data_IF_273644741686
#
_entry.id   IF_273644741686
#
_cell.length_a   1.000
_cell.length_b   1.000
_cell.length_c   1.000
_cell.angle_alpha   90.00
_cell.angle_beta   90.00
_cell.angle_gamma   90.00
#
_symmetry.space_group_name_H-M   'P 1'
#
loop_
_entity.id
_entity.type
_entity.pdbx_description
1 polymer ?
#
# COMPACT_ATOMS: atom_id res chain seq x y z
N UNK A 1 34.62 -31.05 1.28
CA UNK A 1 35.76 -31.46 1.30
C UNK A 1 36.00 -31.66 2.43
N UNK A 2 37.01 -32.84 2.98
CA UNK A 2 37.28 -33.68 4.56
C UNK A 2 37.97 -32.99 5.05
N UNK A 3 37.99 -32.22 6.50
CA UNK A 3 38.83 -31.48 7.09
C UNK A 3 39.63 -32.16 8.10
N UNK A 4 40.39 -33.13 7.85
CA UNK A 4 40.99 -34.29 8.72
C UNK A 4 42.15 -34.00 8.88
N UNK A 5 42.98 -33.85 10.88
CA UNK A 5 44.26 -33.41 10.73
C UNK A 5 44.95 -35.02 10.64
N UNK A 6 44.79 -35.77 10.68
CA UNK A 6 45.55 -37.39 10.52
C UNK A 6 44.68 -38.43 9.84
N UNK A 7 45.10 -39.45 9.21
CA UNK A 7 44.52 -40.39 8.46
C UNK A 7 43.66 -41.01 9.22
N UNK A 8 42.41 -41.53 7.77
CA UNK A 8 41.23 -41.66 8.65
C UNK A 8 40.98 -42.90 9.69
N UNK A 9 42.24 -44.09 9.26
CA UNK A 9 42.23 -45.10 9.83
C UNK A 9 43.69 -45.29 10.96
N UNK A 10 43.76 -44.09 11.62
CA UNK A 10 44.68 -44.13 12.21
C UNK A 10 43.51 -43.67 13.60
N UNK A 11 43.98 -44.10 15.00
CA UNK A 11 43.68 -43.95 16.30
C UNK A 11 44.01 -42.27 16.37
N UNK A 12 44.58 -41.86 15.78
CA UNK A 12 44.70 -40.33 16.11
C UNK A 12 43.68 -39.56 14.95
N UNK A 13 42.86 -39.98 14.07
CA UNK A 13 41.94 -39.23 13.51
C UNK A 13 41.32 -38.24 13.72
N UNK A 14 41.55 -36.49 13.85
CA UNK A 14 40.52 -35.57 13.84
C UNK A 14 40.30 -35.06 13.56
N UNK A 15 39.01 -34.68 12.95
CA UNK A 15 38.90 -33.62 12.08
C UNK A 15 37.47 -33.74 11.40
N UNK A 16 36.98 -33.20 10.45
CA UNK A 16 35.64 -33.35 9.59
C UNK A 16 35.49 -34.30 8.71
N UNK A 17 34.41 -35.43 8.42
CA UNK A 17 34.50 -36.06 6.90
C UNK A 17 33.49 -35.61 6.63
N UNK A 18 33.45 -34.24 5.69
CA UNK A 18 32.81 -33.67 5.07
C UNK A 18 31.27 -32.85 5.74
N UNK A 19 29.94 -33.33 5.79
CA UNK A 19 28.68 -33.16 6.72
C UNK A 19 28.03 -34.10 7.06
N UNK A 20 28.77 -35.39 6.89
CA UNK A 20 28.18 -36.77 7.46
C UNK A 20 28.63 -36.35 9.11
N UNK A 21 30.40 -36.66 9.50
CA UNK A 21 30.69 -36.62 10.65
C UNK A 21 31.66 -36.56 11.50
N UNK A 22 32.36 -35.63 12.01
CA UNK A 22 33.04 -35.33 12.82
C UNK A 22 33.69 -36.37 13.77
N UNK A 23 35.70 -36.36 13.76
CA UNK A 23 36.28 -37.23 14.63
C UNK A 23 37.30 -36.79 15.56
N UNK A 24 36.31 -36.74 16.79
CA UNK A 24 37.09 -35.47 18.20
C UNK A 24 37.67 -36.73 18.90
N UNK A 25 38.77 -36.38 19.47
CA UNK A 25 39.48 -36.89 20.71
C UNK A 25 39.02 -35.97 22.05
N UNK A 26 38.16 -36.74 23.11
CA UNK A 26 37.70 -36.07 24.17
C UNK A 26 38.42 -37.04 25.18
N UNK A 27 38.92 -36.41 26.67
CA UNK A 27 39.36 -37.10 27.61
C UNK A 27 39.57 -38.59 27.31
N UNK A 28 40.44 -38.80 26.28
CA UNK A 28 41.22 -40.04 26.26
C UNK A 28 40.53 -41.01 25.13
N UNK A 29 38.88 -40.65 24.78
CA UNK A 29 38.30 -41.11 24.60
C UNK A 29 37.85 -41.10 22.87
N UNK A 30 37.80 -41.72 21.28
CA UNK A 30 37.31 -41.62 20.46
C UNK A 30 36.13 -41.53 20.09
N UNK A 31 35.77 -40.47 20.10
CA UNK A 31 34.00 -39.91 19.70
C UNK A 31 34.09 -39.81 18.13
N UNK A 32 33.00 -40.46 17.57
CA UNK A 32 32.47 -40.06 15.84
C UNK A 32 31.39 -39.44 16.54
N UNK A 33 31.08 -38.09 15.81
CA UNK A 33 29.52 -36.99 16.24
C UNK A 33 29.28 -36.48 14.82
N UNK A 34 28.15 -37.00 14.92
CA UNK A 34 27.03 -36.63 13.66
C UNK A 34 26.69 -35.15 14.01
N UNK A 35 27.45 -34.04 13.65
CA UNK A 35 26.79 -32.53 13.96
C UNK A 35 25.54 -32.25 13.40
N UNK A 36 24.22 -32.03 13.92
CA UNK A 36 23.40 -31.90 13.23
C UNK A 36 23.47 -30.57 12.24
N UNK A 37 22.90 -30.36 10.84
CA UNK A 37 23.08 -29.17 10.09
C UNK A 37 21.85 -28.68 10.54
N UNK A 38 21.09 -27.81 11.13
CA UNK A 38 19.50 -27.01 11.47
C UNK A 38 19.32 -27.01 9.78
N UNK A 39 18.46 -27.15 9.50
CA UNK A 39 17.55 -26.72 8.15
C UNK A 39 16.96 -25.78 8.16
N UNK A 40 17.08 -24.67 7.43
CA UNK A 40 16.45 -23.33 8.00
C UNK A 40 14.67 -23.95 7.54
N UNK A 41 14.05 -24.00 8.70
CA UNK A 41 12.13 -24.35 9.09
C UNK A 41 11.78 -23.42 7.97
N UNK A 42 12.18 -22.28 7.63
CA UNK A 42 11.63 -21.37 6.98
C UNK A 42 9.90 -21.31 7.13
N UNK A 43 9.72 -21.07 8.19
CA UNK A 43 8.66 -21.27 8.91
C UNK A 43 8.08 -19.45 8.63
N UNK A 44 6.42 -19.59 7.99
CA UNK A 44 6.25 -18.44 7.84
C UNK A 44 6.20 -16.75 8.85
N UNK A 45 6.59 -17.49 9.88
CA UNK A 45 6.67 -16.52 10.92
C UNK A 45 8.47 -16.04 10.88
N UNK A 46 9.54 -17.02 10.69
CA UNK A 46 10.53 -16.99 10.65
C UNK A 46 11.02 -15.92 9.05
N UNK A 47 10.29 -16.75 7.95
CA UNK A 47 10.36 -15.75 7.10
C UNK A 47 10.14 -13.81 7.12
N UNK A 48 9.26 -14.01 7.85
CA UNK A 48 8.17 -12.42 8.13
C UNK A 48 9.39 -11.82 8.91
N UNK A 49 9.61 -12.48 9.93
CA UNK A 49 10.92 -11.68 10.90
C UNK A 49 12.36 -11.03 10.06
N UNK A 50 12.49 -12.24 9.51
CA UNK A 50 14.05 -12.23 8.35
C UNK A 50 13.54 -10.67 7.40
N UNK A 51 12.66 -10.99 6.46
CA UNK A 51 11.52 -9.74 5.66
C UNK A 51 12.18 -8.43 6.47
N UNK A 52 11.48 -8.45 8.21
CA UNK A 52 11.77 -7.19 9.37
C UNK A 52 12.79 -6.65 9.55
N UNK A 53 13.63 -7.69 9.76
CA UNK A 53 15.17 -6.99 9.47
C UNK A 53 16.09 -6.36 8.28
N UNK A 54 15.55 -7.68 6.99
CA UNK A 54 16.03 -6.69 5.69
C UNK A 54 15.69 -5.17 5.86
N UNK A 55 14.14 -5.21 6.14
CA UNK A 55 13.96 -3.60 5.83
C UNK A 55 14.48 -2.71 6.65
N UNK A 56 14.90 -2.97 8.68
CA UNK A 56 15.73 -2.45 9.37
C UNK A 56 16.82 -1.79 8.48
N UNK A 57 17.23 -2.91 8.40
CA UNK A 57 19.13 -2.75 7.41
C UNK A 57 18.99 -2.65 6.40
N UNK A 58 17.81 -1.99 5.23
CA UNK A 58 17.98 -1.01 4.43
C UNK A 58 17.87 0.15 4.58
N UNK A 59 17.03 0.49 5.78
CA UNK A 59 16.38 1.92 6.39
C UNK A 59 17.71 2.58 6.79
N UNK A 60 18.47 1.79 7.42
CA UNK A 60 20.14 2.39 8.13
C UNK A 60 20.58 2.63 7.02
N UNK A 61 20.89 1.79 5.62
CA UNK A 61 21.81 2.03 4.35
C UNK A 61 21.53 3.17 3.76
N UNK A 62 20.22 3.74 3.91
CA UNK A 62 19.28 5.03 3.41
C UNK A 62 19.58 6.38 3.86
N UNK A 63 19.97 6.08 5.27
CA UNK A 63 19.66 7.19 6.29
C UNK A 63 21.35 7.69 6.01
N UNK A 64 21.17 9.14 6.13
CA UNK A 64 22.23 10.29 5.24
C UNK A 64 23.52 10.21 6.40
N UNK A 65 24.56 10.47 5.90
CA UNK A 65 25.75 10.78 6.70
C UNK A 65 25.52 11.61 7.91
N UNK A 66 24.90 12.74 8.10
CA UNK A 66 24.58 13.33 9.07
C UNK A 66 23.17 12.99 9.90
N UNK A 67 22.83 12.17 9.99
CA UNK A 67 21.91 11.45 10.77
C UNK A 67 21.91 10.25 11.85
N UNK A 68 23.06 9.68 11.41
CA UNK A 68 23.66 8.42 11.92
C UNK A 68 24.40 9.21 13.51
N UNK A 69 25.17 10.04 12.87
CA UNK A 69 26.09 10.54 14.57
C UNK A 69 24.49 10.88 15.72
N UNK A 70 23.84 11.51 14.96
CA UNK A 70 22.56 11.63 16.09
C UNK A 70 21.74 10.28 16.91
N UNK A 71 21.99 9.31 16.16
CA UNK A 71 21.55 7.98 16.37
C UNK A 71 22.59 7.05 17.79
N UNK A 72 23.87 7.43 17.45
CA UNK A 72 25.15 7.28 17.81
C UNK A 72 25.12 8.00 19.39
N UNK A 73 25.09 9.19 18.96
CA UNK A 73 24.56 10.17 20.32
C UNK A 73 23.36 9.70 21.50
N UNK A 74 22.43 9.33 20.82
CA UNK A 74 21.56 8.53 21.50
C UNK A 74 21.42 7.29 22.23
N UNK A 75 22.32 6.54 21.04
CA UNK A 75 22.90 4.99 22.12
C UNK A 75 23.92 4.92 23.13
N UNK A 76 25.04 5.73 23.26
CA UNK A 76 25.87 6.18 24.02
C UNK A 76 25.33 6.27 25.46
N UNK A 77 24.65 7.01 25.94
CA UNK A 77 23.92 6.60 26.78
C UNK A 77 23.40 5.23 27.49
N UNK A 78 22.98 4.26 26.41
CA UNK A 78 22.43 3.04 26.56
C UNK A 78 23.65 1.78 26.25
N UNK A 79 24.88 2.44 26.18
CA UNK A 79 25.57 1.45 25.45
C UNK A 79 25.43 0.64 24.55
N UNK A 80 24.94 1.45 23.88
CA UNK A 80 24.59 0.67 22.18
C UNK A 80 25.16 0.84 21.18
N UNK A 81 25.57 0.56 20.07
CA UNK A 81 26.03 1.26 18.63
C UNK A 81 24.37 2.15 18.40
N UNK A 82 24.85 2.87 17.55
CA UNK A 82 23.42 3.91 16.98
C UNK A 82 22.67 3.10 15.98
N UNK A 83 23.52 1.72 15.12
CA UNK A 83 22.63 0.79 14.04
C UNK A 83 21.74 -0.07 15.43
N UNK A 84 22.73 -0.29 16.25
CA UNK A 84 22.00 -1.23 17.14
C UNK A 84 20.78 -0.90 18.00
N UNK A 85 20.68 0.35 18.62
CA UNK A 85 19.50 1.16 18.93
C UNK A 85 18.49 1.63 17.76
N UNK A 86 18.85 1.75 16.34
CA UNK A 86 18.45 2.01 15.29
C UNK A 86 17.49 0.55 15.30
N UNK A 87 17.84 -0.23 15.17
CA UNK A 87 16.91 -1.79 15.47
C UNK A 87 16.73 -2.02 16.08
N UNK A 88 16.97 -1.66 17.20
CA UNK A 88 15.43 -2.16 18.24
C UNK A 88 14.43 -0.77 17.99
N UNK A 89 14.49 0.10 17.52
CA UNK A 89 13.50 0.77 17.72
C UNK A 89 12.84 0.19 16.49
N UNK A 90 13.38 0.21 15.32
CA UNK A 90 12.22 -0.39 14.43
C UNK A 90 11.89 -1.96 14.79
N UNK A 91 11.61 -2.60 15.43
CA UNK A 91 11.51 -4.16 16.09
C UNK A 91 10.99 -4.04 17.25
N UNK A 92 11.36 -3.37 18.22
CA UNK A 92 10.62 -3.02 19.17
C UNK A 92 8.71 -2.84 18.68
N UNK A 93 7.82 -3.38 19.05
CA UNK A 93 6.04 -3.55 19.05
C UNK A 93 5.87 -1.91 18.38
N UNK A 94 5.90 -1.63 16.89
CA UNK A 94 4.82 -0.88 16.58
C UNK A 94 4.11 -1.04 15.77
N UNK A 95 2.97 -1.97 16.21
CA UNK A 95 2.22 -2.76 15.16
C UNK A 95 0.93 -1.65 15.23
N UNK A 96 1.28 -0.64 15.49
CA UNK A 96 0.23 0.80 15.04
C UNK A 96 0.71 2.17 14.98
N UNK A 97 1.58 3.25 15.35
CA UNK A 97 1.60 3.93 15.61
C UNK A 97 2.53 4.59 14.57
N UNK A 98 2.88 3.93 13.24
CA UNK A 98 3.44 4.71 11.96
C UNK A 98 2.89 3.77 10.87
N UNK A 99 2.67 4.28 9.57
CA UNK A 99 2.30 3.45 8.47
C UNK A 99 4.30 3.73 7.67
N UNK A 100 4.41 2.76 7.41
CA UNK A 100 5.57 2.46 6.73
C UNK A 100 5.93 3.24 5.74
N UNK A 101 7.05 4.51 5.52
CA UNK A 101 6.86 5.56 4.15
C UNK A 101 7.33 4.70 3.05
N UNK A 102 7.53 3.50 2.71
CA UNK A 102 7.53 2.46 1.26
C UNK A 102 6.17 1.83 1.16
N UNK A 103 5.54 2.25 1.85
CA UNK A 103 3.89 1.94 1.76
C UNK A 103 3.65 0.48 2.31
N UNK A 104 2.21 0.28 2.49
CA UNK A 104 1.72 -1.22 2.40
C UNK A 104 0.36 -1.12 2.37
N UNK A 105 -0.10 -2.50 2.39
CA UNK A 105 -1.87 -2.79 2.21
C UNK A 105 -2.23 -2.35 4.11
N UNK A 106 -3.45 -1.29 3.54
CA UNK A 106 -3.94 -1.27 5.83
C UNK A 106 -5.00 -1.99 5.07
N UNK A 107 -4.86 -2.56 6.47
CA UNK A 107 -5.92 -3.50 7.05
C UNK A 107 -6.95 -2.83 7.63
N UNK A 108 -8.08 -2.32 7.18
CA UNK A 108 -9.22 -1.27 7.86
C UNK A 108 -9.65 -0.09 7.57
N UNK A 109 -10.16 0.43 8.49
CA UNK A 109 -10.26 1.71 8.16
C UNK A 109 -9.21 2.72 8.94
N UNK A 110 -9.20 4.20 8.38
CA UNK A 110 -8.47 4.51 8.56
C UNK A 110 -8.98 6.33 8.97
N UNK A 111 -8.90 6.85 10.24
CA UNK A 111 -9.58 7.91 10.81
C UNK A 111 -8.51 8.91 11.01
N UNK A 112 -8.25 10.00 9.90
CA UNK A 112 -7.47 10.94 9.81
C UNK A 112 -8.11 12.11 11.48
N UNK A 113 -8.81 11.97 11.80
CA UNK A 113 -9.60 12.97 12.72
C UNK A 113 -9.87 14.28 12.16
N UNK A 114 -9.40 15.52 11.84
CA UNK A 114 -8.93 16.45 11.41
C UNK A 114 -8.14 16.77 10.67
N UNK A 115 -7.13 15.33 10.28
CA UNK A 115 -6.11 16.27 9.71
C UNK A 115 -6.02 15.89 8.39
N UNK A 116 -5.17 16.99 7.48
CA UNK A 116 -4.92 17.28 6.06
C UNK A 116 -4.13 15.82 5.48
N UNK A 117 -4.94 15.48 4.18
CA UNK A 117 -3.35 15.05 3.20
C UNK A 117 -3.08 15.88 2.41
N UNK A 118 -1.82 16.18 1.98
CA UNK A 118 -1.30 16.78 1.36
C UNK A 118 -0.46 15.99 0.23
N UNK A 119 -0.28 16.42 -1.13
CA UNK A 119 0.34 16.64 -1.95
C UNK A 119 -0.26 15.43 -2.45
N UNK A 120 -1.73 14.66 -2.81
CA UNK A 120 -2.63 13.82 -3.39
C UNK A 120 -2.48 14.23 -4.70
N UNK A 121 -2.03 13.29 -5.86
CA UNK A 121 -1.65 13.63 -7.26
C UNK A 121 -3.48 13.43 -8.09
N UNK A 122 -3.50 14.00 -9.16
CA UNK A 122 -4.95 13.89 -9.72
C UNK A 122 -5.20 12.68 -10.01
N UNK A 123 -6.41 11.97 -9.67
CA UNK A 123 -6.96 10.90 -10.05
C UNK A 123 -6.52 10.65 -11.53
N UNK A 124 -6.10 9.04 -11.96
CA UNK A 124 -5.82 8.86 -13.33
C UNK A 124 -6.69 7.23 -13.99
N UNK A 125 -6.86 6.87 -12.01
CA UNK A 125 -8.12 5.26 -12.63
C UNK A 125 -8.79 5.70 -11.72
N UNK A 126 -10.31 4.66 -11.72
CA UNK A 126 -11.61 5.33 -11.99
C UNK A 126 -11.24 4.54 -9.95
N UNK A 127 -10.44 4.01 -9.53
CA UNK A 127 -10.41 3.28 -8.09
C UNK A 127 -9.29 4.54 -7.12
N UNK A 128 -8.80 5.55 -7.94
CA UNK A 128 -8.01 6.23 -6.65
C UNK A 128 -8.66 7.41 -6.22
N UNK A 129 -8.39 8.17 -4.84
CA UNK A 129 -8.81 9.16 -3.95
C UNK A 129 -8.99 10.16 -5.23
N UNK A 130 -9.61 11.05 -5.27
CA UNK A 130 -9.57 12.19 -5.96
C UNK A 130 -9.44 13.43 -5.42
N UNK A 131 -9.01 14.86 -5.70
CA UNK A 131 -8.93 15.91 -5.33
C UNK A 131 -9.81 16.53 -4.92
N UNK A 132 -10.27 17.60 -4.16
CA UNK A 132 -11.22 18.12 -4.35
C UNK A 132 -11.40 19.52 -5.69
N UNK A 133 -10.36 19.79 -5.99
CA UNK A 133 -9.99 20.47 -7.29
C UNK A 133 -10.26 20.35 -8.56
N UNK A 134 -9.75 18.77 -8.32
CA UNK A 134 -10.17 18.00 -9.69
C UNK A 134 -11.79 17.45 -9.97
N UNK A 135 -12.45 17.49 -8.22
CA UNK A 135 -13.92 16.95 -8.50
C UNK A 135 -15.05 18.35 -8.62
N UNK A 136 -14.08 19.24 -7.66
CA UNK A 136 -14.54 20.74 -8.19
C UNK A 136 -14.83 21.12 -9.88
N UNK A 137 -13.96 20.64 -10.58
CA UNK A 137 -13.40 21.48 -12.08
C UNK A 137 -14.58 20.06 -13.38
N UNK A 138 -14.77 18.82 -12.41
CA UNK A 138 -15.68 18.05 -13.07
C UNK A 138 -17.40 18.43 -12.96
N UNK A 139 -17.70 19.05 -11.61
CA UNK A 139 -18.79 19.70 -11.44
C UNK A 139 -18.33 21.01 -12.05
N UNK A 140 -18.63 21.20 -13.57
CA UNK A 140 -19.09 22.67 -13.74
C UNK A 140 -20.29 23.05 -12.61
N UNK A 141 -19.50 24.38 -12.33
CA UNK A 141 -20.15 25.20 -11.77
C UNK A 141 -21.42 25.27 -11.98
N UNK A 142 -22.58 25.11 -11.37
CA UNK A 142 -24.44 25.24 -11.38
C UNK A 142 -23.56 26.86 -11.78
N UNK A 143 -23.70 27.65 -12.90
CA UNK A 143 -23.56 28.43 -13.45
C UNK A 143 -25.32 28.59 -13.18
N UNK A 144 -26.22 29.17 -12.21
CA UNK A 144 -27.36 29.57 -12.34
C UNK A 144 -27.21 30.61 -13.93
N UNK A 145 -27.69 29.69 -14.39
CA UNK A 145 -28.02 30.43 -16.26
C UNK A 145 -29.13 31.47 -15.74
N UNK A 146 -28.77 32.17 -15.37
CA UNK A 146 -29.26 33.69 -15.00
C UNK A 146 -30.24 33.68 -16.60
N UNK A 147 -31.25 34.34 -16.64
CA UNK A 147 -32.09 33.98 -17.68
C UNK A 147 -31.70 34.92 -18.59
N UNK A 148 -30.41 36.03 -18.83
CA UNK A 148 -29.93 36.73 -19.76
C UNK A 148 -28.75 36.31 -20.42
N UNK A 149 -28.38 34.91 -20.32
CA UNK A 149 -27.53 34.08 -20.86
C UNK A 149 -27.91 33.03 -21.61
N UNK A 150 -28.99 32.88 -21.97
CA UNK A 150 -30.24 31.90 -22.98
C UNK A 150 -30.49 33.03 -24.06
N UNK A 151 -29.83 32.20 -24.91
CA UNK A 151 -30.59 33.51 -26.10
C UNK A 151 -31.66 33.92 -26.24
N UNK A 152 -32.65 35.08 -26.07
CA UNK A 152 -33.66 35.18 -25.94
C UNK A 152 -34.67 33.98 -27.29
N UNK A 153 -34.07 34.27 -27.96
CA UNK A 153 -34.50 32.81 -28.74
C UNK A 153 -34.86 31.05 -28.63
N UNK A 154 -34.06 31.11 -27.74
CA UNK A 154 -33.77 29.53 -26.81
C UNK A 154 -34.42 29.73 -25.73
N UNK A 155 -34.69 30.72 -25.43
CA UNK A 155 -36.02 30.80 -24.34
C UNK A 155 -37.45 31.05 -24.71
N UNK A 156 -37.56 31.58 -25.56
CA UNK A 156 -38.63 31.26 -26.19
C UNK A 156 -39.26 30.08 -26.97
N UNK A 157 -38.30 29.21 -27.57
CA UNK A 157 -38.26 27.96 -27.52
C UNK A 157 -38.46 27.02 -26.56
N UNK A 158 -38.13 27.36 -25.58
CA UNK A 158 -38.20 26.44 -24.18
C UNK A 158 -39.63 26.71 -24.33
N UNK A 159 -40.17 27.97 -23.67
CA UNK A 159 -41.23 28.43 -23.47
C UNK A 159 -42.96 27.67 -24.62
N UNK A 160 -42.36 27.85 -25.80
CA UNK A 160 -43.22 27.32 -26.83
C UNK A 160 -42.78 25.51 -26.34
N UNK A 161 -42.27 25.25 -26.23
CA UNK A 161 -42.53 23.49 -26.12
C UNK A 161 -42.78 22.92 -24.58
N UNK A 162 -42.79 24.15 -23.78
CA UNK A 162 -43.42 23.97 -22.33
C UNK A 162 -45.30 23.91 -22.60
N UNK A 163 -45.19 24.88 -23.57
CA UNK A 163 -46.99 25.86 -23.46
C UNK A 163 -47.30 24.46 -24.94
N UNK A 164 -46.85 24.25 -25.67
CA UNK A 164 -47.12 22.97 -26.64
C UNK A 164 -46.96 21.57 -25.74
N UNK A 165 -46.69 21.59 -24.79
CA UNK A 165 -46.70 20.53 -23.58
C UNK A 165 -47.65 20.41 -22.75
N UNK A 166 -48.13 22.13 -22.33
CA UNK A 166 -49.63 22.03 -21.56
C UNK A 166 -50.87 21.94 -22.33
N UNK A 167 -50.76 22.76 -23.77
CA UNK A 167 -52.32 22.77 -24.42
C UNK A 167 -52.11 21.51 -25.64
N UNK A 168 -51.63 20.86 -25.67
CA UNK A 168 -51.44 19.51 -26.05
C UNK A 168 -52.38 18.47 -24.94
N UNK A 169 -52.17 18.71 -23.66
CA UNK A 169 -53.42 17.88 -22.47
C UNK A 169 -52.87 16.88 -22.50
N UNK A 170 -51.57 16.60 -22.55
CA UNK A 170 -50.89 15.18 -22.24
C UNK A 170 -50.41 15.05 -21.14
N UNK A 171 -51.81 15.21 -20.29
CA UNK A 171 -51.31 14.91 -18.82
C UNK A 171 -50.74 13.68 -18.44
N UNK A 172 -50.52 12.70 -18.93
CA UNK A 172 -50.15 11.23 -18.69
C UNK A 172 -49.16 10.27 -20.01
N UNK A 173 -48.03 10.09 -19.58
CA UNK A 173 -47.57 8.90 -20.44
C UNK A 173 -47.23 8.90 -21.71
N UNK A 174 -47.13 9.92 -22.74
CA UNK A 174 -46.71 10.04 -24.09
C UNK A 174 -45.17 10.46 -24.32
N UNK A 175 -44.51 9.01 -24.56
CA UNK A 175 -42.96 8.93 -24.87
C UNK A 175 -42.62 10.25 -26.34
N UNK A 176 -41.99 11.14 -25.45
CA UNK A 176 -41.41 12.03 -26.50
C UNK A 176 -40.11 11.22 -27.34
N UNK A 177 -40.15 10.76 -28.25
CA UNK A 177 -39.11 10.50 -29.15
C UNK A 177 -38.85 11.89 -30.13
N UNK A 178 -37.69 12.02 -30.14
CA UNK A 178 -37.01 13.06 -31.20
C UNK A 178 -35.76 12.27 -32.03
N UNK A 179 -35.89 11.90 -32.90
CA UNK A 179 -35.26 11.10 -33.97
C UNK A 179 -33.99 12.36 -34.63
N UNK A 180 -33.05 12.09 -33.96
CA UNK A 180 -32.02 12.70 -35.05
C UNK A 180 -30.87 12.34 -35.27
N UNK A 181 -29.89 13.03 -36.33
CA UNK A 181 -29.04 12.14 -36.72
C UNK A 181 -27.84 11.51 -35.94
N UNK A 182 -27.19 11.83 -34.72
CA UNK A 182 -26.50 10.88 -33.74
C UNK A 182 -27.73 9.59 -32.53
N UNK A 183 -28.81 9.57 -33.02
CA UNK A 183 -29.25 8.62 -32.60
C UNK A 183 -31.12 8.82 -31.94
N UNK A 184 -31.58 8.15 -31.20
CA UNK A 184 -32.97 8.51 -30.75
C UNK A 184 -32.64 9.17 -29.44
N UNK A 185 -33.17 9.85 -28.83
CA UNK A 185 -33.29 10.49 -27.31
C UNK A 185 -34.95 9.81 -27.25
N UNK A 186 -34.93 8.97 -26.06
CA UNK A 186 -35.97 8.53 -25.45
C UNK A 186 -35.68 8.78 -24.37
N UNK A 187 -36.90 9.82 -23.64
CA UNK A 187 -37.29 10.31 -22.64
C UNK A 187 -38.35 9.42 -21.70
N UNK A 188 -38.53 8.66 -21.04
CA UNK A 188 -39.66 7.90 -20.42
C UNK A 188 -39.92 8.87 -19.45
N UNK A 189 -40.61 9.54 -19.29
CA UNK A 189 -41.32 10.30 -17.99
C UNK A 189 -41.97 8.79 -16.91
N UNK A 190 -41.29 8.57 -16.38
CA UNK A 190 -41.72 7.13 -15.55
C UNK A 190 -43.33 7.15 -14.98
N UNK A 191 -44.02 6.06 -15.13
CA UNK A 191 -45.24 5.97 -14.38
C UNK A 191 -45.47 5.87 -13.14
N UNK A 192 -45.35 7.46 -12.70
CA UNK A 192 -45.61 7.74 -11.22
C UNK A 192 -47.19 7.46 -10.69
N UNK A 193 -47.07 6.87 -9.67
CA UNK A 193 -48.20 6.10 -8.90
C UNK A 193 -48.89 7.38 -8.26
N UNK A 194 -50.15 7.20 -8.21
CA UNK A 194 -51.21 8.31 -7.67
C UNK A 194 -52.35 7.12 -7.83
#
# INVERSE_FOLDING_TARGET
MSKLKNPLMSLKATGGLGKLFSLAKRRGRHIIERRPHPTDAKSPVQLFYRHMFTKCANLWHTLSEAEQPEWESLARPRHMTGYSWFVSQCLRPNPGIYLPLQGGTMTGDIDMDGNRILDLPDPTVAQEAATKAYSDALILPATQVEPSHIDPATFDDLQALINNTMSAGRTTGGLIEASGALGDIKVNLGTGFI
#
